data_IF_796483950685
#
_entry.id   IF_796483950685
#
_cell.length_a   1.000
_cell.length_b   1.000
_cell.length_c   1.000
_cell.angle_alpha   90.00
_cell.angle_beta   90.00
_cell.angle_gamma   90.00
#
_symmetry.space_group_name_H-M   'P 1'
#
loop_
_entity.id
_entity.type
_entity.pdbx_description
1 polymer ?
#
# COMPACT_ATOMS: atom_id res chain seq x y z
N UNK A 1 -3.86 -9.11 10.98
CA UNK A 1 -3.10 -8.12 9.70
C UNK A 1 -4.58 -8.76 9.06
N UNK A 2 -5.31 -7.87 8.45
CA UNK A 2 -6.87 -8.36 7.78
C UNK A 2 -6.75 -9.46 6.74
N UNK A 3 -5.57 -10.47 6.41
CA UNK A 3 -5.94 -11.11 5.55
C UNK A 3 -6.20 -12.45 6.28
N UNK A 4 -5.17 -12.61 7.71
CA UNK A 4 -5.76 -13.52 8.65
C UNK A 4 -7.40 -13.68 8.54
N UNK A 5 -7.89 -12.34 8.88
CA UNK A 5 -9.43 -12.50 10.04
C UNK A 5 -10.49 -12.60 8.69
N UNK A 6 -9.86 -12.35 6.80
CA UNK A 6 -10.56 -12.50 6.07
C UNK A 6 -10.59 -14.17 5.64
N UNK A 7 -9.32 -14.79 5.85
CA UNK A 7 -9.04 -16.47 5.79
C UNK A 7 -10.07 -17.24 6.58
N UNK A 8 -9.87 -16.50 8.06
CA UNK A 8 -11.23 -17.31 9.15
C UNK A 8 -12.70 -17.07 9.01
N UNK A 9 -12.94 -15.53 8.28
CA UNK A 9 -14.52 -15.43 8.48
C UNK A 9 -14.88 -15.58 6.96
N UNK A 10 -14.42 -15.10 5.76
CA UNK A 10 -14.30 -14.94 4.80
C UNK A 10 -13.90 -16.13 3.72
N UNK A 11 -13.99 -16.97 3.94
CA UNK A 11 -12.91 -18.42 2.97
C UNK A 11 -13.46 -18.10 1.45
N UNK A 12 -14.95 -17.65 0.88
CA UNK A 12 -14.89 -17.68 -0.22
C UNK A 12 -14.42 -16.38 -1.01
N UNK A 13 -14.35 -15.42 -0.11
CA UNK A 13 -13.16 -14.18 -0.52
C UNK A 13 -11.72 -14.36 -0.68
N UNK A 14 -11.34 -15.68 0.29
CA UNK A 14 -9.74 -15.72 0.64
C UNK A 14 -9.49 -16.47 -0.89
N UNK A 15 -10.44 -17.35 -0.74
CA UNK A 15 -9.90 -18.23 -2.32
C UNK A 15 -10.02 -17.25 -3.68
N UNK A 16 -10.58 -16.13 -4.04
CA UNK A 16 -11.26 -15.98 -4.89
C UNK A 16 -9.62 -14.71 -4.92
N UNK A 17 -9.39 -13.86 -4.03
CA UNK A 17 -8.08 -13.67 -3.90
C UNK A 17 -6.71 -14.12 -4.20
N UNK A 18 -5.49 -13.57 -4.54
CA UNK A 18 -4.47 -14.35 -4.85
C UNK A 18 -3.49 -14.33 -3.94
N UNK A 19 -2.52 -15.53 -3.84
CA UNK A 19 -1.83 -15.08 -1.94
C UNK A 19 -1.10 -14.10 -1.39
N UNK A 20 -0.07 -13.54 -2.61
CA UNK A 20 0.28 -12.16 -2.53
C UNK A 20 -0.18 -11.15 -2.06
N UNK A 21 0.20 -10.20 -1.25
CA UNK A 21 -0.29 -9.06 -0.79
C UNK A 21 0.27 -7.97 -0.95
N UNK A 22 0.08 -6.92 -1.56
CA UNK A 22 0.48 -5.84 -1.63
C UNK A 22 0.27 -4.65 -0.25
N UNK A 23 1.71 -4.75 0.94
CA UNK A 23 1.38 -4.26 1.79
C UNK A 23 2.26 -2.80 1.77
N UNK A 24 1.13 -1.76 1.83
CA UNK A 24 2.18 -0.19 1.53
C UNK A 24 2.69 0.14 2.69
N UNK A 25 2.44 -0.29 4.05
CA UNK A 25 3.16 -0.12 5.39
C UNK A 25 4.34 -0.83 4.87
N UNK A 26 5.19 -1.75 4.52
CA UNK A 26 6.13 -2.06 4.14
C UNK A 26 6.69 -1.36 3.83
N UNK A 27 6.51 -0.80 2.73
CA UNK A 27 6.77 0.58 2.05
C UNK A 27 7.47 1.68 2.87
N UNK A 28 6.44 2.27 3.60
CA UNK A 28 6.73 3.30 4.29
C UNK A 28 7.77 3.13 5.75
N UNK A 29 8.07 1.72 6.07
CA UNK A 29 8.98 1.70 6.77
C UNK A 29 10.21 1.39 6.21
N UNK A 30 10.27 1.18 5.20
CA UNK A 30 11.45 0.88 4.07
C UNK A 30 12.16 2.78 3.83
N UNK A 31 10.86 3.35 3.56
CA UNK A 31 11.34 4.52 2.85
C UNK A 31 11.47 5.60 4.23
N UNK A 32 10.88 5.53 5.26
CA UNK A 32 11.41 6.40 6.58
C UNK A 32 12.77 5.83 6.71
N UNK A 33 12.96 4.94 6.47
CA UNK A 33 14.55 4.59 7.24
C UNK A 33 15.76 4.79 6.47
N UNK A 34 15.64 4.47 4.57
CA UNK A 34 16.45 4.89 3.75
C UNK A 34 16.58 5.99 3.44
N UNK A 35 15.59 6.78 3.47
CA UNK A 35 15.06 8.77 2.73
C UNK A 35 14.77 8.99 4.52
N UNK A 36 15.20 9.46 5.09
CA UNK A 36 15.01 10.49 6.55
C UNK A 36 14.16 11.31 6.10
N UNK A 37 14.88 11.98 5.46
CA UNK A 37 13.99 13.52 4.68
C UNK A 37 13.05 13.60 3.70
N UNK A 38 12.27 12.31 3.91
CA UNK A 38 10.89 11.96 2.68
C UNK A 38 9.84 12.31 3.82
N UNK A 39 9.12 13.71 3.31
CA UNK A 39 7.78 13.77 3.69
C UNK A 39 6.98 13.12 3.24
N UNK A 40 6.37 12.37 4.28
CA UNK A 40 5.24 11.36 4.02
C UNK A 40 4.22 12.19 4.15
N UNK A 41 2.95 11.48 3.12
CA UNK A 41 1.96 11.85 3.07
C UNK A 41 0.94 12.45 3.96
N UNK A 42 0.24 13.12 5.08
CA UNK A 42 -0.09 12.82 6.38
C UNK A 42 -1.65 11.96 6.00
N UNK A 43 -2.35 11.60 6.60
CA UNK A 43 -3.06 10.52 6.60
C UNK A 43 -4.12 11.50 7.61
N UNK A 44 -5.78 11.59 7.16
CA UNK A 44 -6.46 12.14 7.80
C UNK A 44 -6.92 11.47 8.84
N UNK A 45 -7.40 9.93 8.68
CA UNK A 45 -7.85 9.01 10.11
C UNK A 45 -8.93 9.05 9.80
N UNK A 46 -9.77 9.10 8.60
CA UNK A 46 -11.19 9.37 9.13
C UNK A 46 -12.32 8.04 10.08
N UNK A 47 -11.13 6.83 9.92
CA UNK A 47 -12.02 5.62 10.46
C UNK A 47 -12.72 4.79 9.67
N UNK A 48 -12.89 5.40 8.07
CA UNK A 48 -13.91 4.65 7.49
C UNK A 48 -12.71 3.34 6.98
N UNK A 49 -13.03 2.24 6.66
CA UNK A 49 -12.82 1.05 5.38
C UNK A 49 -12.58 1.79 4.12
N UNK A 50 -13.09 3.01 3.44
CA UNK A 50 -13.06 3.20 2.30
C UNK A 50 -12.16 4.80 2.21
N UNK A 51 -11.91 5.16 2.90
CA UNK A 51 -11.50 6.52 3.22
C UNK A 51 -10.38 6.14 3.20
N UNK A 52 -9.34 4.79 4.32
CA UNK A 52 -8.28 4.09 4.50
C UNK A 52 -7.55 3.60 3.58
N UNK A 53 -8.56 2.75 2.61
CA UNK A 53 -7.92 2.22 1.26
C UNK A 53 -7.71 3.55 0.01
N UNK A 54 -8.99 4.47 0.35
CA UNK A 54 -7.81 5.26 -0.78
C UNK A 54 -7.11 6.13 -0.62
N UNK A 55 -6.38 6.43 0.63
CA UNK A 55 -5.23 7.17 1.23
C UNK A 55 -4.19 6.07 1.07
N UNK A 56 -4.53 4.73 1.16
CA UNK A 56 -3.50 4.01 1.23
C UNK A 56 -2.99 3.61 -0.12
N UNK A 57 -3.77 3.84 -1.20
CA UNK A 57 -3.20 4.19 -2.65
C UNK A 57 -2.56 4.90 -3.12
N UNK A 58 -3.08 6.11 -2.36
CA UNK A 58 -2.34 8.07 -2.29
C UNK A 58 -0.66 7.99 -2.43
N UNK A 59 -0.97 7.20 -0.83
CA UNK A 59 0.19 6.65 -0.53
C UNK A 59 1.29 5.91 -0.98
N UNK A 60 0.95 4.91 -1.97
CA UNK A 60 1.51 4.04 -2.67
C UNK A 60 1.96 4.76 -4.11
N UNK A 61 0.90 5.44 -4.60
CA UNK A 61 1.43 6.36 -5.63
C UNK A 61 2.47 7.46 -5.60
N UNK A 62 2.28 8.21 -4.62
CA UNK A 62 3.55 9.09 -4.39
C UNK A 62 4.49 8.51 -4.09
N UNK A 63 4.69 7.24 -3.32
CA UNK A 63 5.98 6.32 -3.36
C UNK A 63 6.17 6.11 -4.65
N UNK A 64 5.30 5.45 -5.55
CA UNK A 64 5.84 5.39 -7.07
C UNK A 64 6.43 6.17 -7.87
N UNK A 65 6.33 7.69 -7.26
CA UNK A 65 6.86 8.75 -8.11
C UNK A 65 7.56 9.51 -7.51
N UNK A 66 7.92 9.07 -6.60
CA UNK A 66 9.27 10.05 -5.88
C UNK A 66 10.19 8.95 -4.81
N UNK A 67 10.00 7.66 -4.97
CA UNK A 67 10.70 7.03 -4.63
C UNK A 67 11.35 5.99 -5.30
N UNK A 68 10.28 5.25 -6.03
CA UNK A 68 10.63 4.01 -6.93
C UNK A 68 11.59 4.89 -8.33
N UNK A 69 12.02 3.94 -8.94
CA UNK A 69 12.72 4.21 -10.35
C UNK A 69 11.49 4.33 -10.96
N UNK A 70 11.40 5.39 -12.07
CA UNK A 70 10.61 5.04 -13.12
C UNK A 70 11.14 4.02 -14.20
N UNK A 71 10.00 3.48 -14.83
CA UNK A 71 10.00 2.61 -15.65
C UNK A 71 10.63 3.05 -16.96
N UNK A 72 11.77 2.43 -17.72
CA UNK A 72 12.88 2.89 -18.59
C UNK A 72 12.39 2.13 -19.83
N UNK A 73 11.16 1.40 -19.46
CA UNK A 73 10.36 0.47 -20.54
C UNK A 73 9.78 2.06 -22.11
N UNK A 74 10.17 2.08 -22.31
CA UNK A 74 9.92 3.09 -23.81
C UNK A 74 8.99 2.18 -24.20
N UNK A 75 7.61 2.91 -24.77
CA UNK A 75 6.86 1.97 -25.51
C UNK A 75 7.13 1.22 -26.27
N UNK A 76 6.45 0.16 -26.41
CA UNK A 76 6.77 -1.16 -27.36
C UNK A 76 6.91 -2.27 -27.17
#
# INVERSE_FOLDING_TARGET
MDRLFIKKYMPKLDKFAHYRCIDVSTIKGLVQRWYPDYKHPKKQCTHRAFDDIMESIAELKNYRESIFVKSTASSF
#
